data_IF_851597823444
#
_entry.id   IF_851597823444
#
_cell.length_a   1.000
_cell.length_b   1.000
_cell.length_c   1.000
_cell.angle_alpha   90.00
_cell.angle_beta   90.00
_cell.angle_gamma   90.00
#
_symmetry.space_group_name_H-M   'P 1'
#
loop_
_entity.id
_entity.type
_entity.pdbx_description
1 polymer ?
#
# COMPACT_ATOMS: atom_id res chain seq x y z
N UNK A 1 23.34 9.40 -0.08
CA UNK A 1 22.43 9.51 -1.76
C UNK A 1 21.98 10.67 -2.04
N UNK A 2 22.15 11.84 -2.97
CA UNK A 2 21.94 13.06 -2.92
C UNK A 2 20.85 13.50 -4.20
N UNK A 3 19.92 12.32 -4.79
CA UNK A 3 19.45 12.07 -5.78
C UNK A 3 18.28 11.47 -5.79
N UNK A 4 17.14 11.40 -6.47
CA UNK A 4 16.02 10.69 -6.05
C UNK A 4 16.76 9.17 -7.11
N UNK A 5 15.85 7.79 -5.69
CA UNK A 5 16.35 6.57 -6.04
C UNK A 5 15.08 5.79 -6.87
N UNK A 6 15.09 5.90 -8.04
CA UNK A 6 13.96 5.57 -8.97
C UNK A 6 13.83 3.88 -8.84
N UNK A 7 12.82 3.26 -9.29
CA UNK A 7 12.38 2.06 -8.64
C UNK A 7 11.55 1.14 -10.02
N UNK A 8 12.13 -0.24 -9.96
CA UNK A 8 11.63 -1.23 -11.16
C UNK A 8 10.75 -1.98 -10.10
N UNK A 9 9.61 -1.79 -10.42
CA UNK A 9 8.48 -2.43 -9.57
C UNK A 9 8.58 -4.18 -10.14
N UNK A 10 8.27 -4.75 -9.08
CA UNK A 10 7.90 -6.53 -9.78
C UNK A 10 6.20 -6.75 -9.43
N UNK A 11 5.77 -7.43 -10.12
CA UNK A 11 4.34 -7.84 -10.85
C UNK A 11 4.26 -9.51 -10.20
N UNK A 12 2.98 -9.35 -9.58
CA UNK A 12 2.34 -10.48 -8.84
C UNK A 12 1.32 -11.10 -9.58
N UNK A 13 1.15 -12.29 -9.99
CA UNK A 13 -0.21 -12.95 -10.64
C UNK A 13 -0.98 -13.04 -9.47
N UNK A 14 -2.13 -12.83 -9.61
CA UNK A 14 -3.10 -13.35 -8.74
C UNK A 14 -4.91 -13.92 -9.41
N UNK A 15 -5.50 -15.10 -8.65
CA UNK A 15 -6.68 -15.52 -9.30
C UNK A 15 -7.21 -14.28 -9.40
N UNK A 16 -7.86 -13.44 -8.61
CA UNK A 16 -8.63 -12.10 -8.89
C UNK A 16 -7.95 -10.82 -9.85
N UNK A 17 -6.16 -11.47 -10.11
CA UNK A 17 -6.23 -10.28 -11.02
C UNK A 17 -6.51 -10.36 -12.30
N UNK A 18 -5.66 -8.68 -12.74
CA UNK A 18 -6.61 -8.20 -14.26
C UNK A 18 -4.94 -8.09 -15.00
N UNK A 19 -5.54 -6.83 -15.75
CA UNK A 19 -4.67 -6.54 -17.01
C UNK A 19 -4.76 -4.62 -17.09
N UNK A 20 -5.36 -3.72 -15.79
CA UNK A 20 -5.95 -2.36 -15.87
C UNK A 20 -4.10 -1.67 -15.50
N UNK A 21 -3.41 -2.72 -15.05
CA UNK A 21 -1.91 -2.27 -14.60
C UNK A 21 -1.37 -2.24 -16.05
N UNK A 22 -1.63 -3.19 -16.92
CA UNK A 22 -0.76 -2.45 -18.80
C UNK A 22 -1.45 -1.38 -19.33
N UNK A 23 -2.94 -1.50 -19.34
CA UNK A 23 -4.15 -0.88 -20.09
C UNK A 23 -4.19 0.77 -19.26
N UNK A 24 -3.82 1.21 -18.01
CA UNK A 24 -3.67 1.87 -17.29
C UNK A 24 -2.33 2.81 -16.62
N UNK A 25 -1.62 2.41 -16.90
CA UNK A 25 -0.21 2.50 -16.68
C UNK A 25 1.05 2.19 -17.31
N UNK A 26 0.74 1.20 -18.73
CA UNK A 26 1.45 0.99 -19.83
C UNK A 26 2.73 0.33 -18.95
N UNK A 27 2.25 -0.74 -18.24
CA UNK A 27 3.35 -1.58 -17.33
C UNK A 27 3.58 -3.17 -18.23
N UNK A 28 4.59 -3.31 -18.45
CA UNK A 28 4.92 -4.68 -18.49
C UNK A 28 4.58 -5.96 -17.61
N UNK A 29 3.03 -6.12 -17.70
CA UNK A 29 2.92 -7.19 -16.97
C UNK A 29 3.10 -8.70 -17.31
N UNK A 30 3.13 -9.61 -16.59
CA UNK A 30 3.86 -10.96 -17.10
C UNK A 30 2.23 -11.39 -17.34
N UNK A 31 1.05 -11.38 -17.05
CA UNK A 31 -0.11 -11.89 -17.58
C UNK A 31 -1.34 -11.22 -17.79
N UNK A 32 -2.31 -11.89 -18.39
CA UNK A 32 -3.49 -10.95 -17.60
C UNK A 32 -4.66 -10.62 -16.41
N UNK A 33 -3.75 -11.69 -16.01
CA UNK A 33 -4.21 -11.73 -13.88
C UNK A 33 -3.59 -11.43 -12.97
N UNK A 34 -2.55 -10.17 -13.70
CA UNK A 34 -1.62 -9.77 -12.79
C UNK A 34 -2.24 -8.77 -11.83
N UNK A 35 -2.50 -9.28 -10.31
CA UNK A 35 -3.27 -8.52 -9.49
C UNK A 35 -2.50 -7.79 -8.50
N UNK A 36 -1.03 -7.76 -8.50
CA UNK A 36 -0.34 -6.25 -8.07
C UNK A 36 0.73 -6.13 -8.41
N UNK A 37 1.50 -4.95 -8.48
CA UNK A 37 2.19 -3.98 -8.63
C UNK A 37 2.54 -3.67 -7.34
N UNK A 38 4.20 -4.82 -6.75
CA UNK A 38 4.97 -4.21 -5.49
C UNK A 38 5.76 -3.03 -6.02
N UNK A 39 5.45 -1.76 -6.15
CA UNK A 39 6.09 -0.75 -6.44
C UNK A 39 7.05 0.02 -5.91
N UNK A 40 7.53 0.09 -4.35
CA UNK A 40 8.19 0.46 -3.37
C UNK A 40 8.15 -0.76 -2.82
N UNK A 41 9.25 -1.69 -2.78
CA UNK A 41 9.18 -3.43 -1.65
C UNK A 41 10.74 -3.53 -1.86
N UNK A 42 11.28 -4.09 -0.55
CA UNK A 42 12.36 -4.27 -0.08
C UNK A 42 11.63 -5.95 0.66
N UNK A 43 10.29 -6.52 0.35
CA UNK A 43 9.98 -7.62 0.71
C UNK A 43 10.80 -8.50 0.14
N UNK A 44 11.04 -9.96 0.94
CA UNK A 44 11.94 -11.38 0.42
C UNK A 44 11.63 -11.69 -0.91
N UNK A 45 10.24 -11.85 -1.22
CA UNK A 45 9.11 -12.09 -2.24
C UNK A 45 9.00 -11.47 -3.26
N UNK A 46 9.52 -10.08 -3.29
CA UNK A 46 9.47 -8.98 -4.45
C UNK A 46 10.30 -8.20 -4.66
N UNK A 47 11.68 -8.33 -3.99
CA UNK A 47 11.91 -6.46 -4.12
C UNK A 47 12.24 -5.70 -5.41
N UNK A 48 12.17 -4.51 -5.13
CA UNK A 48 12.13 -3.50 -6.14
C UNK A 48 13.78 -3.05 -6.43
N UNK A 49 14.10 -3.18 -8.00
CA UNK A 49 15.02 -2.75 -8.03
C UNK A 49 15.31 -1.29 -8.49
N UNK A 50 16.70 -0.62 -7.81
CA UNK A 50 16.86 0.80 -7.87
C UNK A 50 17.54 0.54 -9.68
N UNK A 51 16.87 1.58 -9.80
CA UNK A 51 17.11 2.21 -11.61
C UNK A 51 18.47 2.89 -12.08
N UNK A 52 18.40 3.76 -11.12
CA UNK A 52 19.73 5.04 -11.40
C UNK A 52 20.66 5.22 -10.11
N UNK A 53 21.40 5.85 -10.70
CA UNK A 53 22.31 6.02 -9.78
C UNK A 53 23.54 5.07 -9.19
N UNK A 54 24.47 5.52 -7.87
CA UNK A 54 25.18 4.61 -7.53
C UNK A 54 25.40 3.38 -6.74
N UNK A 55 23.60 2.66 -6.44
CA UNK A 55 23.22 1.67 -6.60
C UNK A 55 22.30 0.88 -7.61
N UNK A 56 22.24 1.30 -8.85
CA UNK A 56 21.47 0.83 -9.69
C UNK A 56 21.87 -0.78 -9.81
N UNK A 57 20.78 -1.41 -9.89
CA UNK A 57 20.90 -2.74 -10.09
C UNK A 57 20.47 -3.46 -8.61
N UNK A 58 20.73 -2.78 -7.85
CA UNK A 58 20.95 -3.48 -6.71
C UNK A 58 19.11 -3.62 -5.86
N UNK A 59 18.88 -4.68 -5.49
CA UNK A 59 17.75 -4.35 -4.75
C UNK A 59 17.39 -3.46 -3.36
N UNK A 60 15.83 -3.22 -3.15
CA UNK A 60 15.91 -2.39 -2.36
C UNK A 60 16.52 -2.81 -0.92
N UNK A 61 15.90 -4.00 -0.70
CA UNK A 61 16.51 -4.81 0.73
C UNK A 61 17.96 -5.12 0.99
N UNK A 62 18.99 -5.18 -0.31
CA UNK A 62 20.14 -5.13 -0.63
C UNK A 62 20.50 -3.40 0.11
N UNK A 63 19.99 -2.45 -0.23
CA UNK A 63 20.24 -0.65 0.10
C UNK A 63 19.81 -0.87 1.50
N UNK A 64 18.91 -1.13 1.55
CA UNK A 64 18.55 -0.72 3.24
C UNK A 64 19.75 -2.12 4.08
N UNK A 65 20.27 -3.11 3.93
CA UNK A 65 20.81 -3.96 4.92
C UNK A 65 21.85 -3.16 4.72
N UNK A 66 22.81 -2.97 3.65
CA UNK A 66 24.27 -2.43 3.37
C UNK A 66 24.80 -0.86 3.54
N UNK A 67 23.75 -0.07 3.33
CA UNK A 67 23.83 0.98 3.33
C UNK A 67 22.57 2.45 4.10
N UNK A 68 22.48 1.69 5.27
CA UNK A 68 21.59 2.19 6.09
C UNK A 68 21.21 4.05 6.27
N UNK A 69 22.48 4.50 6.13
CA UNK A 69 22.39 6.04 5.50
C UNK A 69 21.69 6.51 4.93
N UNK A 70 21.65 5.71 3.64
CA UNK A 70 20.63 6.16 2.52
C UNK A 70 19.53 6.68 3.70
N UNK A 71 19.32 5.63 4.12
CA UNK A 71 17.56 5.51 5.04
C UNK A 71 17.84 6.71 6.54
N UNK A 72 18.84 7.26 6.66
CA UNK A 72 18.87 8.35 8.20
C UNK A 72 19.14 7.29 9.26
N UNK A 73 19.84 6.20 8.17
CA UNK A 73 20.38 5.31 9.46
C UNK A 73 19.21 4.43 10.51
N UNK A 74 17.55 4.65 9.75
CA UNK A 74 16.35 4.07 10.73
C UNK A 74 17.08 2.78 11.51
N UNK A 75 15.82 2.35 12.44
CA UNK A 75 16.59 1.23 12.75
C UNK A 75 15.38 0.05 12.18
N UNK A 76 15.66 -1.18 12.91
CA UNK A 76 14.40 -2.38 12.01
C UNK A 76 15.71 -3.17 10.78
N UNK A 77 15.45 -4.65 11.01
CA UNK A 77 16.35 -5.38 10.33
C UNK A 77 15.74 -5.38 9.03
N UNK A 78 14.62 -5.34 8.75
CA UNK A 78 13.82 -4.77 7.21
C UNK A 78 13.37 -3.63 6.93
N UNK A 79 13.25 -3.27 5.76
CA UNK A 79 12.63 -1.91 4.98
C UNK A 79 11.36 -1.63 5.79
N UNK A 80 10.72 -0.90 6.21
CA UNK A 80 9.51 -0.95 7.24
C UNK A 80 7.91 -1.16 5.91
N UNK A 81 7.89 -0.43 5.30
CA UNK A 81 7.47 0.02 4.29
C UNK A 81 6.77 -1.23 3.05
N UNK A 82 5.88 -1.35 2.38
CA UNK A 82 5.38 -1.60 1.29
C UNK A 82 4.59 -1.14 0.75
N UNK A 83 4.99 -0.58 -0.46
CA UNK A 83 3.37 0.25 -1.63
C UNK A 83 3.35 -0.50 -3.10
N UNK A 84 2.10 -0.94 -2.87
CA UNK A 84 1.59 -1.56 -3.99
C UNK A 84 0.05 -1.16 -4.86
N UNK A 85 0.16 -1.38 -6.16
CA UNK A 85 -1.28 -1.15 -6.26
C UNK A 85 -1.87 -2.53 -6.96
N UNK A 86 -2.92 -2.18 -6.65
CA UNK A 86 -3.60 -3.70 -6.44
C UNK A 86 -4.94 -3.40 -8.02
N UNK A 87 -4.72 -4.31 -8.63
CA UNK A 87 -5.60 -4.40 -9.77
C UNK A 87 -7.33 -5.64 -9.56
N UNK A 88 -8.06 -5.50 -9.03
CA UNK A 88 -9.04 -6.37 -8.28
C UNK A 88 -10.19 -6.73 -9.55
N UNK A 89 -9.61 -7.15 -10.86
CA UNK A 89 -10.80 -7.72 -11.47
C UNK A 89 -12.15 -8.86 -11.07
N UNK A 90 -11.51 -9.72 -9.91
CA UNK A 90 -12.44 -10.12 -9.05
C UNK A 90 -12.26 -9.78 -7.51
N UNK A 91 -13.34 -10.02 -6.96
CA UNK A 91 -12.94 -9.98 -5.31
C UNK A 91 -11.84 -10.47 -5.01
N UNK A 92 -11.29 -9.96 -4.16
CA UNK A 92 -10.00 -10.42 -3.31
C UNK A 92 -10.65 -11.53 -1.90
N UNK A 93 -10.03 -12.58 -1.32
CA UNK A 93 -10.56 -12.73 -0.64
C UNK A 93 -10.59 -12.05 0.89
N UNK A 94 -11.56 -12.25 1.77
CA UNK A 94 -12.42 -11.70 3.21
C UNK A 94 -11.30 -11.68 3.93
N UNK A 95 -10.46 -10.98 4.57
CA UNK A 95 -9.09 -11.17 5.37
C UNK A 95 -8.99 -10.32 6.77
N UNK A 96 -8.30 -10.81 7.60
CA UNK A 96 -7.94 -9.76 8.42
C UNK A 96 -6.05 -10.21 8.59
N UNK A 97 -5.24 -8.79 9.25
CA UNK A 97 -4.14 -9.21 9.68
C UNK A 97 -3.77 -8.52 10.65
N UNK A 98 -2.73 -9.83 11.00
CA UNK A 98 -2.14 -9.18 12.71
C UNK A 98 -1.92 -8.30 12.95
N UNK A 99 -1.59 -7.62 14.36
CA UNK A 99 -0.28 -6.81 14.53
C UNK A 99 1.12 -7.18 15.06
N UNK A 100 1.87 -6.73 15.38
CA UNK A 100 3.71 -6.95 15.20
C UNK A 100 3.63 -8.09 15.84
N UNK A 101 2.68 -7.98 17.55
CA UNK A 101 3.46 -8.86 18.52
C UNK A 101 2.61 -10.01 18.19
N UNK A 102 1.53 -10.38 17.55
CA UNK A 102 1.04 -11.59 16.96
C UNK A 102 1.87 -12.27 15.67
N UNK A 103 2.16 -11.14 15.08
CA UNK A 103 3.05 -11.84 13.90
C UNK A 103 4.59 -12.23 13.91
N UNK A 104 4.82 -11.46 15.16
CA UNK A 104 6.21 -11.85 15.37
C UNK A 104 6.35 -13.19 16.42
N UNK A 105 5.28 -13.62 17.05
CA UNK A 105 5.10 -15.22 17.67
C UNK A 105 4.62 -16.17 16.51
N UNK A 106 3.80 -15.37 15.69
CA UNK A 106 2.98 -17.10 14.74
C UNK A 106 3.94 -17.03 13.59
N UNK A 107 4.16 -16.51 13.08
CA UNK A 107 4.93 -15.78 11.25
C UNK A 107 6.51 -15.04 11.73
N UNK A 108 6.92 -14.53 12.69
CA UNK A 108 8.40 -14.28 12.42
C UNK A 108 8.32 -13.21 11.65
N UNK A 109 7.28 -12.48 10.96
CA UNK A 109 7.18 -10.93 10.41
C UNK A 109 6.49 -10.09 11.56
N UNK A 110 6.41 -8.53 10.94
CA UNK A 110 5.97 -7.40 10.84
C UNK A 110 4.25 -7.44 10.66
N UNK A 111 3.66 -6.61 11.76
CA UNK A 111 2.45 -7.45 11.46
C UNK A 111 2.28 -6.05 10.54
N UNK A 112 0.80 -5.86 9.82
CA UNK A 112 0.57 -5.47 8.90
C UNK A 112 -1.26 -4.83 9.13
N UNK A 113 -0.32 -3.30 9.70
CA UNK A 113 -1.57 -2.14 9.07
C UNK A 113 -1.42 -1.58 8.28
N UNK A 114 -2.32 -1.42 7.32
CA UNK A 114 -2.12 -0.69 5.95
C UNK A 114 -3.11 0.61 5.86
N UNK A 115 -3.05 1.24 4.63
CA UNK A 115 -4.58 2.17 3.84
C UNK A 115 -4.63 1.24 2.23
N UNK A 116 -5.44 2.26 2.00
CA UNK A 116 -5.65 2.50 0.29
C UNK A 116 -6.09 3.78 0.10
N UNK A 117 -5.54 4.20 -1.04
CA UNK A 117 -6.20 5.43 -1.54
C UNK A 117 -6.84 4.80 -3.22
N UNK A 118 -7.78 5.12 -3.34
CA UNK A 118 -8.66 4.42 -4.42
C UNK A 118 -8.65 5.35 -5.82
N UNK A 119 -7.83 4.43 -6.85
CA UNK A 119 -7.24 4.99 -8.12
C UNK A 119 -8.42 5.03 -9.32
N UNK A 120 -9.11 3.87 -9.09
CA UNK A 120 -10.01 3.12 -9.60
C UNK A 120 -11.21 2.47 -8.94
N UNK A 121 -12.75 2.86 -9.86
CA UNK A 121 -13.88 1.93 -9.03
C UNK A 121 -14.55 2.09 -10.16
N UNK A 122 -15.13 0.61 -10.44
CA UNK A 122 -16.18 0.45 -11.48
C UNK A 122 -17.96 1.14 -10.97
N UNK A 123 -18.60 1.22 -11.46
CA UNK A 123 -19.87 1.62 -11.18
C UNK A 123 -20.52 0.45 -10.22
N UNK A 124 -21.10 0.91 -8.80
CA UNK A 124 -21.55 0.07 -7.74
C UNK A 124 -20.44 -0.94 -7.15
N UNK A 125 -19.37 -0.87 -7.25
CA UNK A 125 -18.25 -1.41 -6.74
C UNK A 125 -18.07 -1.20 -5.26
N UNK A 126 -17.54 -2.12 -4.43
CA UNK A 126 -17.82 -2.08 -3.01
C UNK A 126 -16.97 -2.58 -2.43
N UNK A 127 -16.20 -2.44 -1.31
CA UNK A 127 -15.16 -2.82 -0.49
C UNK A 127 -16.11 -3.61 0.82
N UNK A 128 -15.12 -4.75 1.37
CA UNK A 128 -15.61 -5.21 2.72
C UNK A 128 -14.98 -4.81 3.98
N UNK A 129 -15.60 -3.82 4.85
CA UNK A 129 -14.42 -2.80 6.07
C UNK A 129 -15.68 -2.90 7.08
N UNK A 130 -14.99 -4.24 8.09
CA UNK A 130 -15.47 -4.27 9.07
C UNK A 130 -16.64 -5.37 9.07
N UNK A 131 -16.96 -5.63 10.49
CA UNK A 131 -18.29 -6.66 10.64
C UNK A 131 -19.05 -6.33 11.45
N UNK A 132 -20.33 -6.85 11.77
CA UNK A 132 -21.60 -6.59 12.79
C UNK A 132 -21.96 -7.07 13.71
N UNK A 133 -21.17 -8.46 14.58
CA UNK A 133 -20.42 -8.78 15.37
C UNK A 133 -20.09 -8.12 16.83
N UNK A 134 -20.50 -7.86 17.78
CA UNK A 134 -20.51 -7.21 18.90
C UNK A 134 -19.87 -8.37 20.35
N UNK A 135 -19.43 -9.40 19.91
CA UNK A 135 -18.01 -9.84 20.80
C UNK A 135 -17.85 -11.19 20.01
N UNK A 136 -16.25 -11.52 20.26
CA UNK A 136 -15.63 -12.71 19.50
C UNK A 136 -16.24 -13.77 19.65
N UNK A 137 -17.40 -14.39 20.96
CA UNK A 137 -18.26 -15.67 20.50
C UNK A 137 -19.06 -15.29 19.10
N UNK A 138 -20.00 -13.69 19.15
CA UNK A 138 -20.57 -13.55 17.96
C UNK A 138 -19.83 -14.14 16.52
N UNK A 139 -18.50 -13.50 16.69
CA UNK A 139 -17.63 -13.23 15.24
C UNK A 139 -17.44 -14.94 14.99
N UNK A 140 -17.00 -15.24 15.85
CA UNK A 140 -16.76 -17.02 15.94
C UNK A 140 -17.57 -17.79 15.12
N UNK A 141 -19.28 -17.94 15.57
CA UNK A 141 -20.38 -18.29 15.58
C UNK A 141 -20.69 -17.99 14.03
N UNK A 142 -20.66 -16.86 13.72
CA UNK A 142 -20.74 -16.54 12.52
C UNK A 142 -19.97 -16.65 11.54
N UNK A 143 -18.69 -16.36 11.34
CA UNK A 143 -17.67 -17.28 10.57
C UNK A 143 -17.95 -18.77 10.61
N UNK A 144 -18.19 -19.71 11.61
CA UNK A 144 -18.19 -21.16 11.55
C UNK A 144 -19.04 -21.49 10.76
N UNK A 145 -20.49 -20.79 10.47
CA UNK A 145 -21.80 -21.02 10.01
C UNK A 145 -22.07 -20.25 9.13
N UNK A 146 -20.98 -19.58 8.63
CA UNK A 146 -20.98 -18.83 7.32
C UNK A 146 -21.56 -18.01 7.28
N UNK A 147 -22.64 -17.44 7.13
CA UNK A 147 -23.11 -16.13 8.15
C UNK A 147 -22.54 -15.07 7.42
N UNK A 148 -21.95 -14.63 6.60
CA UNK A 148 -21.35 -13.58 5.76
C UNK A 148 -22.08 -12.43 5.53
N UNK A 149 -23.56 -12.51 5.15
CA UNK A 149 -24.16 -10.97 4.66
C UNK A 149 -24.60 -10.60 6.22
N UNK A 150 -24.51 -11.49 6.87
CA UNK A 150 -24.75 -10.92 8.40
C UNK A 150 -23.56 -10.40 9.20
N UNK A 151 -22.52 -10.92 9.30
CA UNK A 151 -21.14 -10.67 9.58
C UNK A 151 -20.84 -9.63 9.29
N UNK A 152 -20.79 -9.27 7.77
CA UNK A 152 -19.44 -8.41 7.18
C UNK A 152 -20.12 -7.00 6.10
N UNK A 153 -19.37 -5.69 6.38
CA UNK A 153 -19.94 -4.64 6.58
C UNK A 153 -19.10 -4.45 4.95
N UNK A 154 -20.43 -3.52 4.09
CA UNK A 154 -20.16 -3.23 2.82
C UNK A 154 -20.01 -2.11 2.90
N UNK A 155 -18.89 -1.08 2.12
CA UNK A 155 -18.65 0.05 2.06
C UNK A 155 -18.51 0.66 0.44
N UNK A 156 -19.39 1.38 -0.34
CA UNK A 156 -19.16 1.57 -1.27
C UNK A 156 -17.84 3.13 -1.62
N UNK A 157 -17.19 2.71 -2.28
CA UNK A 157 -16.22 3.67 -2.72
C UNK A 157 -16.00 4.18 -4.28
N UNK A 158 -15.44 5.58 -4.09
CA UNK A 158 -14.86 5.83 -5.69
C UNK A 158 -13.84 6.65 -5.96
N UNK A 159 -13.12 6.77 -6.83
CA UNK A 159 -11.82 7.24 -7.25
C UNK A 159 -11.36 8.49 -6.26
N UNK A 160 -10.27 8.52 -5.20
CA UNK A 160 -10.25 9.42 -4.55
C UNK A 160 -10.12 9.45 -3.26
N UNK A 161 -11.36 8.08 -2.94
CA UNK A 161 -11.53 8.13 -1.07
C UNK A 161 -10.42 7.35 -0.75
N UNK A 162 -10.48 7.67 0.33
CA UNK A 162 -9.25 7.25 1.29
C UNK A 162 -9.36 6.34 2.69
N UNK A 163 -9.07 4.92 2.56
CA UNK A 163 -9.49 4.58 3.64
C UNK A 163 -8.42 3.49 4.60
N UNK A 164 -7.91 3.56 5.89
CA UNK A 164 -7.01 3.28 6.69
C UNK A 164 -7.26 2.12 7.42
N UNK A 165 -6.69 0.94 6.93
CA UNK A 165 -6.74 -0.38 7.92
C UNK A 165 -6.13 -0.92 8.67
N UNK A 166 -6.18 -0.54 10.16
CA UNK A 166 -5.65 -0.92 11.12
C UNK A 166 -5.60 -2.89 11.54
N UNK A 167 -4.37 -3.00 11.30
CA UNK A 167 -4.35 -4.44 11.71
C UNK A 167 -5.74 -4.82 13.08
N UNK A 168 -6.21 -5.59 12.87
CA UNK A 168 -7.09 -6.45 13.49
C UNK A 168 -8.57 -6.06 12.58
N UNK A 169 -8.37 -5.45 11.47
CA UNK A 169 -9.73 -5.19 10.89
C UNK A 169 -10.24 -6.08 10.12
N UNK A 170 -11.37 -6.83 9.53
CA UNK A 170 -11.90 -7.57 8.62
C UNK A 170 -11.79 -6.46 7.98
N UNK A 171 -11.86 -7.27 6.03
CA UNK A 171 -11.47 -6.42 5.22
C UNK A 171 -11.55 -7.43 4.18
N UNK A 172 -11.78 -6.49 2.84
CA UNK A 172 -11.82 -7.04 1.54
C UNK A 172 -11.92 -6.02 0.44
N UNK A 173 -10.62 -5.83 -0.81
CA UNK A 173 -11.28 -5.27 -1.71
C UNK A 173 -12.29 -6.08 -2.66
N UNK A 174 -13.15 -5.55 -3.18
CA UNK A 174 -14.04 -6.04 -4.27
C UNK A 174 -13.72 -5.73 -5.17
N UNK A 175 -14.41 -6.66 -6.24
CA UNK A 175 -14.45 -6.49 -7.76
C UNK A 175 -14.50 -5.11 -8.54
N UNK A 176 -13.82 -4.53 -9.50
CA UNK A 176 -13.48 -3.40 -10.46
C UNK A 176 -13.12 -2.27 -9.37
N UNK A 177 -12.28 -2.30 -8.30
CA UNK A 177 -11.41 -1.70 -7.70
C UNK A 177 -10.16 -2.00 -8.01
N UNK A 178 -9.56 -0.47 -7.93
CA UNK A 178 -7.86 -0.90 -8.07
C UNK A 178 -7.18 0.16 -7.01
N UNK A 179 -6.59 -0.17 -6.21
CA UNK A 179 -6.21 1.20 -4.97
C UNK A 179 -4.65 1.27 -5.79
N UNK A 180 -4.25 2.24 -4.72
CA UNK A 180 -2.86 2.45 -4.04
C UNK A 180 -2.50 2.07 -2.58
N UNK A 181 -1.86 1.03 -2.15
CA UNK A 181 -2.04 0.59 -0.93
C UNK A 181 -0.65 0.84 -0.18
N UNK A 182 -0.62 1.19 0.96
CA UNK A 182 0.50 1.78 1.27
C UNK A 182 0.40 0.68 2.44
N UNK A 183 1.45 0.09 3.17
CA UNK A 183 1.27 -0.87 4.22
C UNK A 183 2.55 -1.64 4.88
N UNK A 184 2.89 -1.94 6.41
CA UNK A 184 3.75 -2.29 7.08
C UNK A 184 4.43 -3.24 5.98
N UNK A 185 5.75 -3.67 6.02
CA UNK A 185 6.42 -4.30 4.86
C UNK A 185 6.12 -6.13 5.65
N UNK A 186 4.98 -6.35 5.21
CA UNK A 186 4.45 -8.02 5.61
C UNK A 186 3.90 -8.38 4.55
N UNK A 187 3.78 -9.95 4.16
CA UNK A 187 3.37 -10.56 3.47
C UNK A 187 1.97 -11.09 4.07
N UNK A 188 1.80 -11.48 5.29
CA UNK A 188 1.42 -12.06 6.23
C UNK A 188 -0.53 -11.87 5.93
N UNK A 189 -1.22 -12.81 5.91
CA UNK A 189 -2.52 -12.43 5.96
C UNK A 189 -3.45 -13.69 5.91
N UNK A 190 -4.47 -13.48 7.05
CA UNK A 190 -5.18 -14.70 7.72
C UNK A 190 -6.32 -14.00 6.86
N UNK A 191 -7.05 -15.32 5.73
CA UNK A 191 -7.86 -15.75 5.39
C UNK A 191 -9.77 -15.99 6.21
N UNK A 192 -10.44 -15.50 5.93
CA UNK A 192 -11.28 -15.02 6.53
C UNK A 192 -12.36 -16.42 5.71
N UNK A 193 -12.62 -16.04 4.46
CA UNK A 193 -13.36 -16.58 3.05
C UNK A 193 -12.90 -16.34 1.66
N UNK A 194 -12.83 -17.26 1.15
CA UNK A 194 -12.82 -17.05 -0.05
C UNK A 194 -13.65 -17.34 -1.25
N UNK A 195 -15.15 -17.09 -1.15
CA UNK A 195 -16.31 -16.84 -2.03
C UNK A 195 -16.11 -18.58 -2.77
N UNK A 196 -15.94 -19.55 -1.63
CA UNK A 196 -15.44 -20.92 -1.87
C UNK A 196 -14.90 -21.26 -3.35
N UNK A 197 -13.87 -20.48 -4.08
CA UNK A 197 -13.31 -20.27 -5.39
C UNK A 197 -12.36 -21.24 -4.95
N UNK A 198 -12.65 -22.15 -6.15
CA UNK A 198 -11.31 -23.40 -6.93
C UNK A 198 -10.51 -22.63 -6.98
N UNK A 199 -9.19 -22.83 -7.18
CA UNK A 199 -7.77 -22.22 -7.72
C UNK A 199 -7.81 -23.45 -9.26
N UNK A 200 -7.42 -23.15 -10.47
CA UNK A 200 -7.48 -23.76 -11.29
C UNK A 200 -6.26 -24.50 -11.67
N UNK A 201 -5.38 -24.35 -11.04
CA UNK A 201 -3.63 -24.54 -11.03
C UNK A 201 -3.80 -25.45 -10.17
N UNK A 202 -4.66 -25.38 -9.09
CA UNK A 202 -3.87 -26.94 -7.75
C UNK A 202 -5.83 -27.25 -7.93
N UNK A 203 -6.60 -27.57 -8.35
CA UNK A 203 -7.76 -27.91 -8.38
C UNK A 203 -8.70 -27.52 -7.19
N UNK A 204 -7.82 -27.14 -6.09
CA UNK A 204 -8.48 -26.42 -4.64
C UNK A 204 -8.82 -25.60 -4.12
N UNK A 205 -9.63 -25.78 -3.10
CA UNK A 205 -10.04 -24.66 -2.56
C UNK A 205 -8.48 -23.65 -1.60
N UNK A 206 -8.44 -22.63 -1.76
CA UNK A 206 -7.35 -21.81 -0.86
C UNK A 206 -7.52 -21.80 0.36
N UNK A 207 -6.81 -21.71 1.10
CA UNK A 207 -6.33 -22.33 2.46
C UNK A 207 -7.12 -21.01 3.84
N UNK A 208 -7.96 -20.93 4.43
CA UNK A 208 -8.69 -20.29 5.26
C UNK A 208 -8.02 -20.49 6.47
N UNK A 209 -7.75 -19.55 7.40
CA UNK A 209 -6.80 -19.19 8.57
C UNK A 209 -8.14 -18.98 9.96
N UNK A 210 -9.17 -19.18 9.91
CA UNK A 210 -10.25 -19.51 10.72
C UNK A 210 -9.68 -19.05 12.34
N UNK A 211 -9.05 -19.84 12.97
CA UNK A 211 -8.75 -19.46 14.16
C UNK A 211 -7.94 -17.99 14.14
N UNK A 212 -6.88 -17.67 13.39
CA UNK A 212 -5.75 -16.95 13.24
C UNK A 212 -6.81 -15.78 13.04
N UNK A 213 -7.62 -15.64 12.29
CA UNK A 213 -8.73 -14.51 11.58
C UNK A 213 -9.30 -14.24 13.20
N UNK A 214 -9.87 -15.19 13.90
CA UNK A 214 -10.81 -14.87 15.01
C UNK A 214 -9.72 -14.36 16.17
N UNK A 215 -8.54 -15.01 16.55
CA UNK A 215 -7.87 -14.41 17.43
C UNK A 215 -7.38 -12.75 16.70
N UNK A 216 -7.15 -12.40 16.09
CA UNK A 216 -6.74 -11.00 15.35
C UNK A 216 -7.67 -10.41 15.25
N UNK A 217 -8.90 -10.57 14.92
CA UNK A 217 -9.92 -9.85 14.97
C UNK A 217 -10.46 -8.63 16.32
N UNK A 218 -10.48 -7.47 15.94
CA UNK A 218 -10.56 -6.26 16.70
C UNK A 218 -12.55 -6.57 17.04
N UNK A 219 -12.54 -6.79 18.15
CA UNK A 219 -14.50 -7.04 18.31
C UNK A 219 -14.83 -6.15 19.28
N UNK A 220 -15.71 -4.83 19.56
CA UNK A 220 -16.03 -4.60 17.94
C UNK A 220 -15.36 -3.98 17.27
N UNK A 221 -15.80 -4.28 15.84
CA UNK A 221 -15.27 -3.20 14.54
C UNK A 221 -15.83 -1.70 15.07
N UNK A 222 -14.77 -0.99 15.20
CA UNK A 222 -15.18 0.75 14.84
C UNK A 222 -14.11 1.17 13.48
N UNK A 223 -14.58 1.75 12.81
CA UNK A 223 -14.59 2.62 12.26
C UNK A 223 -13.39 3.77 12.69
N UNK A 224 -11.99 4.09 11.64
CA UNK A 224 -10.81 5.20 12.39
C UNK A 224 -11.21 6.25 12.24
N UNK A 225 -11.30 6.79 12.94
CA UNK A 225 -11.49 8.54 12.68
C UNK A 225 -9.95 9.03 12.66
N UNK A 226 -10.07 9.65 11.00
CA UNK A 226 -9.09 10.38 9.99
C UNK A 226 -8.89 11.64 10.61
N UNK A 227 -7.68 12.57 10.95
CA UNK A 227 -7.72 13.60 10.79
C UNK A 227 -6.78 14.13 9.92
N UNK A 228 -7.98 14.38 8.88
CA UNK A 228 -7.33 14.79 7.75
C UNK A 228 -7.36 16.45 7.10
N UNK A 229 -6.08 17.01 6.65
CA UNK A 229 -5.37 17.98 6.48
C UNK A 229 -5.17 18.51 5.77
N UNK A 230 -5.76 19.36 4.67
CA UNK A 230 -5.62 19.94 3.76
C UNK A 230 -4.66 21.18 3.83
N UNK A 231 -3.82 21.63 3.65
CA UNK A 231 -2.56 22.90 3.01
C UNK A 231 -2.10 22.95 1.35
N UNK A 232 -1.39 24.16 1.31
CA UNK A 232 -0.69 24.82 0.18
C UNK A 232 0.82 24.63 0.36
N UNK A 233 1.37 24.38 -0.50
CA UNK A 233 2.79 24.24 -0.53
C UNK A 233 3.47 24.73 -2.07
N UNK A 234 3.54 25.87 -1.91
CA UNK A 234 3.57 26.74 -3.56
C UNK A 234 2.18 26.50 -4.26
N UNK A 235 2.75 25.77 -5.17
CA UNK A 235 0.99 26.25 -6.10
C UNK A 235 0.61 24.54 -5.99
N UNK A 236 1.24 23.75 -4.48
CA UNK A 236 0.65 22.55 -5.08
C UNK A 236 -0.66 22.23 -3.84
N UNK A 237 -1.56 21.37 -3.94
CA UNK A 237 -2.38 20.71 -2.74
C UNK A 237 -2.16 19.93 -2.27
N UNK A 238 -1.45 20.08 -1.17
CA UNK A 238 -1.31 18.79 -0.03
C UNK A 238 -2.46 18.18 0.97
N UNK A 239 -2.65 16.88 0.71
CA UNK A 239 -4.00 16.56 1.99
C UNK A 239 -2.78 15.41 2.34
N UNK A 240 -2.99 16.01 3.89
CA UNK A 240 -2.86 14.78 4.60
C UNK A 240 -3.39 13.68 5.14
N UNK A 241 -3.99 12.61 4.90
CA UNK A 241 -4.66 11.71 4.87
C UNK A 241 -4.74 10.74 6.21
N UNK A 242 -3.67 10.15 6.93
CA UNK A 242 -3.47 9.69 7.99
C UNK A 242 -1.76 10.25 8.59
N UNK A 243 -1.26 10.20 9.59
CA UNK A 243 -0.40 10.34 10.61
C UNK A 243 -0.48 8.94 11.72
N UNK A 244 0.09 8.08 11.48
CA UNK A 244 0.19 6.82 12.60
C UNK A 244 1.74 6.76 12.90
N UNK A 245 1.73 5.62 14.36
CA UNK A 245 3.03 5.16 14.58
C UNK A 245 4.05 4.65 13.25
N UNK A 246 3.55 4.14 12.08
CA UNK A 246 3.60 3.12 11.22
C UNK A 246 4.07 3.96 10.33
N UNK A 247 3.30 4.80 9.79
CA UNK A 247 3.24 5.60 8.20
C UNK A 247 2.81 6.90 8.31
N UNK A 248 2.75 7.90 7.50
CA UNK A 248 1.81 9.12 7.19
C UNK A 248 1.74 9.11 5.83
N UNK A 249 0.73 9.54 5.58
CA UNK A 249 0.34 9.10 4.00
C UNK A 249 -0.54 10.51 3.53
N UNK A 250 -0.11 11.39 2.21
CA UNK A 250 -0.16 12.56 1.49
C UNK A 250 -0.48 12.34 0.32
N UNK A 251 -1.66 12.86 -0.26
CA UNK A 251 -1.44 13.30 -1.86
C UNK A 251 -0.92 14.82 -2.12
N UNK A 252 -0.43 14.98 -3.11
CA UNK A 252 0.35 16.10 -3.61
C UNK A 252 -0.24 16.46 -5.11
N UNK A 253 -1.12 17.31 -5.18
CA UNK A 253 -1.93 17.76 -6.19
C UNK A 253 -1.42 18.94 -7.23
N UNK A 254 -0.85 19.34 -8.43
CA UNK A 254 -0.05 20.20 -8.51
C UNK A 254 -0.99 19.73 -9.93
N UNK A 255 -1.53 21.09 -10.77
CA UNK A 255 -2.50 21.61 -11.83
C UNK A 255 -1.48 22.44 -13.06
N UNK A 256 -0.44 22.17 -12.87
CA UNK A 256 0.87 23.21 -13.15
C UNK A 256 1.42 24.08 -12.20
N UNK A 257 2.08 24.59 -12.77
CA UNK A 257 3.26 25.63 -11.75
C UNK A 257 4.05 24.22 -10.93
N UNK A 258 4.70 25.33 -9.68
CA UNK A 258 5.85 24.53 -8.89
C UNK A 258 5.35 24.52 -7.26
N UNK A 259 6.16 23.10 -6.77
CA UNK A 259 5.98 23.44 -5.16
C UNK A 259 7.57 22.63 -4.68
N UNK A 260 7.75 23.62 -3.83
CA UNK A 260 9.55 23.11 -3.46
C UNK A 260 8.76 22.28 -1.91
N UNK A 261 9.27 21.48 -1.26
CA UNK A 261 9.25 20.66 -0.25
C UNK A 261 10.41 20.47 0.38
N UNK A 262 10.69 20.90 2.03
CA UNK A 262 11.89 20.44 2.52
C UNK A 262 11.47 19.50 3.42
N UNK A 263 12.49 18.42 3.42
CA UNK A 263 12.25 17.25 4.56
C UNK A 263 11.80 18.00 5.78
N UNK A 264 11.37 17.15 6.76
CA UNK A 264 10.63 17.51 7.99
C UNK A 264 11.03 16.08 8.53
N UNK A 265 10.52 15.50 9.88
CA UNK A 265 10.97 14.50 10.61
C UNK A 265 11.49 13.51 9.94
N UNK A 266 10.67 12.64 9.28
CA UNK A 266 11.09 11.31 8.36
C UNK A 266 12.24 11.61 7.86
N UNK A 267 12.94 10.33 7.88
CA UNK A 267 14.09 10.08 7.62
C UNK A 267 14.37 10.05 6.16
N UNK A 268 12.90 9.27 4.88
CA UNK A 268 13.12 9.15 3.60
C UNK A 268 11.52 8.82 3.33
N UNK A 269 11.45 9.56 2.06
CA UNK A 269 9.76 9.98 1.64
C UNK A 269 9.81 8.94 0.10
N UNK A 270 8.59 8.01 0.36
CA UNK A 270 8.14 7.14 -0.98
C UNK A 270 7.63 8.21 -1.81
N UNK A 271 7.70 8.01 -3.17
CA UNK A 271 6.71 8.73 -3.95
C UNK A 271 6.31 7.60 -4.70
N UNK A 272 4.80 8.14 -5.14
CA UNK A 272 4.15 6.95 -6.52
C UNK A 272 3.51 7.91 -7.10
N UNK A 273 4.13 8.40 -8.42
CA UNK A 273 3.17 9.09 -9.39
C UNK A 273 1.60 8.39 -9.98
N UNK A 274 0.84 8.95 -9.85
CA UNK A 274 -0.46 8.36 -10.03
C UNK A 274 -1.56 9.34 -11.22
N UNK A 275 -1.10 10.49 -12.21
CA UNK A 275 -1.26 10.86 -12.96
C UNK A 275 -0.62 12.19 -13.30
N UNK A 276 -0.47 12.08 -15.12
CA UNK A 276 0.09 13.44 -15.10
C UNK A 276 1.82 12.68 -15.46
N UNK A 277 2.04 14.62 -15.62
CA UNK A 277 3.36 14.52 -16.01
C UNK A 277 4.32 15.52 -15.84
N UNK A 278 5.80 16.00 -15.40
CA UNK A 278 6.36 16.82 -15.09
C UNK A 278 7.88 16.38 -14.28
N UNK A 279 8.30 17.36 -13.47
CA UNK A 279 9.84 17.52 -13.16
C UNK A 279 9.94 16.93 -11.12
N UNK A 280 10.83 16.38 -11.39
CA UNK A 280 11.55 16.31 -9.66
C UNK A 280 12.46 17.66 -10.44
N UNK A 281 13.09 18.14 -8.74
CA UNK A 281 14.55 18.54 -9.15
C UNK A 281 14.86 18.70 -7.31
N UNK A 282 16.10 17.75 -7.80
CA UNK A 282 17.08 18.25 -6.33
C UNK A 282 18.60 18.19 -7.15
N UNK A 283 18.79 19.37 -5.82
CA UNK A 283 20.42 19.73 -6.29
C UNK A 283 20.89 20.30 -7.38
N UNK A 284 19.36 21.30 -7.88
CA UNK A 284 19.71 21.67 -9.08
C UNK A 284 19.87 20.77 -10.24
N UNK A 285 19.42 19.50 -10.09
CA UNK A 285 19.30 18.48 -11.06
C UNK A 285 18.30 18.01 -11.41
N UNK A 286 17.30 17.97 -12.85
CA UNK A 286 16.20 17.96 -12.94
C UNK A 286 16.24 16.14 -13.49
N UNK A 287 14.99 15.72 -12.93
CA UNK A 287 14.33 14.34 -13.12
C UNK A 287 13.17 14.30 -13.92
N UNK A 288 12.54 13.56 -14.87
CA UNK A 288 11.04 13.52 -15.79
C UNK A 288 10.72 12.63 -14.52
N UNK A 289 9.31 12.78 -14.08
CA UNK A 289 8.54 11.99 -13.63
C UNK A 289 6.61 12.21 -14.28
N UNK A 290 6.28 10.87 -14.66
CA UNK A 290 5.37 10.39 -15.03
C UNK A 290 4.49 9.45 -14.47
N UNK A 291 3.20 9.06 -14.53
CA UNK A 291 2.29 8.06 -14.28
C UNK A 291 2.82 6.75 -14.26
N UNK A 292 2.91 6.05 -13.03
CA UNK A 292 3.67 5.02 -13.14
C UNK A 292 4.95 5.06 -12.64
N UNK A 293 5.49 6.24 -12.67
CA UNK A 293 7.03 6.30 -11.86
C UNK A 293 6.84 5.99 -10.09
N UNK A 294 8.24 5.23 -9.68
CA UNK A 294 7.58 4.95 -8.22
C UNK A 294 9.29 5.45 -7.80
N UNK A 295 9.67 6.08 -6.69
CA UNK A 295 10.92 6.25 -6.48
C UNK A 295 10.65 6.52 -4.64
N UNK A 296 11.95 6.96 -4.40
CA UNK A 296 12.40 7.22 -2.53
C UNK A 296 13.29 8.47 -2.94
N UNK A 297 12.75 9.52 -2.14
CA UNK A 297 13.61 10.39 -1.69
C UNK A 297 14.36 10.57 -0.37
N UNK A 298 15.85 10.02 -0.46
CA UNK A 298 16.86 9.40 0.40
C UNK A 298 16.68 10.87 1.51
N UNK A 299 17.71 10.12 2.35
CA UNK A 299 17.51 10.82 3.55
C UNK A 299 18.39 12.43 3.34
N UNK A 300 19.58 12.34 2.29
CA UNK A 300 20.64 13.58 2.01
C UNK A 300 19.62 14.24 1.21
N UNK A 301 18.49 14.18 0.45
CA UNK A 301 17.87 14.77 -0.63
C UNK A 301 16.94 15.47 0.38
N UNK A 302 17.16 17.13 1.53
CA UNK A 302 16.76 17.56 2.02
C UNK A 302 15.79 18.72 1.44
N UNK A 303 15.54 18.60 0.36
CA UNK A 303 14.91 19.62 -0.68
C UNK A 303 14.67 19.59 -1.48
N UNK A 304 13.50 19.22 -2.34
CA UNK A 304 13.56 18.48 -4.07
C UNK A 304 11.99 20.05 -3.81
N UNK A 305 11.76 20.01 -5.63
CA UNK A 305 10.97 20.75 -5.68
C UNK A 305 10.14 20.12 -6.79
N UNK A 306 8.86 20.32 -7.02
CA UNK A 306 8.27 19.52 -8.28
C UNK A 306 7.31 20.62 -9.24
N UNK A 307 7.24 20.16 -10.18
CA UNK A 307 7.05 20.71 -11.34
C UNK A 307 5.99 20.28 -12.29
N UNK A 308 4.85 20.59 -12.93
CA UNK A 308 3.95 20.23 -14.48
C UNK A 308 2.49 19.66 -13.40
N UNK A 309 2.05 18.84 -14.46
CA UNK A 309 0.99 18.28 -14.08
C UNK A 309 0.88 17.15 -13.30
N UNK A 310 0.58 17.05 -12.10
CA UNK A 310 1.23 15.23 -11.77
C UNK A 310 0.05 15.38 -10.21
N UNK A 311 -0.64 14.35 -10.34
CA UNK A 311 -1.18 13.70 -8.52
C UNK A 311 0.04 12.93 -8.38
N UNK A 312 0.03 13.12 -6.90
CA UNK A 312 1.17 11.97 -5.97
C UNK A 312 0.63 11.48 -5.06
N UNK A 313 0.55 10.18 -4.95
CA UNK A 313 0.78 9.88 -3.36
C UNK A 313 2.07 10.22 -2.78
N UNK A 314 2.66 10.38 -1.91
CA UNK A 314 3.77 10.24 -0.64
C UNK A 314 3.32 9.38 0.45
N UNK A 315 4.27 8.75 0.68
CA UNK A 315 4.54 7.91 2.24
C UNK A 315 5.83 8.59 3.31
N UNK A 316 5.47 8.32 4.37
CA UNK A 316 6.75 8.78 5.20
C UNK A 316 6.65 7.54 5.97
N UNK A 317 7.99 7.18 6.25
CA UNK A 317 7.91 6.06 8.11
C UNK A 317 7.22 6.72 8.87
N UNK A 318 6.54 6.02 9.92
CA UNK A 318 6.21 6.62 11.09
C UNK A 318 7.49 6.35 12.37
N UNK A 319 6.94 6.84 13.56
CA UNK A 319 8.37 6.41 14.70
C UNK A 319 8.31 5.13 15.26
N UNK A 320 7.19 4.20 14.76
CA UNK A 320 7.54 2.60 14.67
C UNK A 320 7.96 1.94 13.86
N UNK A 321 8.21 3.01 12.84
CA UNK A 321 8.55 1.86 11.12
C UNK A 321 10.05 1.75 12.01
#
# INVERSE_FOLDING_TARGET
MNEPMFLKPVFQEKIWGGSRLKTEYNYPIPSDHTGECWAISAHPHGPATVENGEFKGQTLDEVWANHREVFGNAEGDVFPLLTKILDAKQDLSVQVHPDDAYAEEHEGELGKTECWYVLAADEGAEMIYGHHAKTREELAELIENGQWDKLLRRVSVKPGDFLYVPSGTIHAIGKGIMVLETQQSSDTTYRVYDFDRVDKTTGQKRELHIQQSIDVTNVPHVDPKLDIKDQKVGDADVRTFVETDFFSVYRWRLEGGKATFTRKAAPYTLVSVLKGQGQIIVNDKSYEIEKGVHFILPYDVKEWTIKGNLEIIASEPGSKA
#
